data_IF_687470212300
#
_entry.id   IF_687470212300
#
_cell.length_a   1.000
_cell.length_b   1.000
_cell.length_c   1.000
_cell.angle_alpha   90.00
_cell.angle_beta   90.00
_cell.angle_gamma   90.00
#
_symmetry.space_group_name_H-M   'P 1'
#
loop_
_entity.id
_entity.type
_entity.pdbx_description
1 polymer ?
#
# COMPACT_ATOMS: atom_id res chain seq x y z
N UNK A 1 -13.75 -24.92 22.58
CA UNK A 1 -14.14 -23.65 23.16
C UNK A 1 -13.66 -22.41 22.17
N UNK A 2 -12.82 -22.53 21.14
CA UNK A 2 -13.02 -21.92 20.26
C UNK A 2 -13.77 -21.43 19.22
N UNK A 3 -14.63 -22.39 18.68
CA UNK A 3 -15.75 -22.85 17.71
C UNK A 3 -16.76 -21.82 18.26
N UNK A 4 -17.16 -21.76 19.79
CA UNK A 4 -18.47 -21.59 20.25
C UNK A 4 -18.46 -19.60 19.95
N UNK A 5 -17.43 -19.50 20.57
CA UNK A 5 -17.27 -17.84 20.19
C UNK A 5 -16.84 -17.42 19.10
N UNK A 6 -16.92 -17.94 17.79
CA UNK A 6 -16.89 -17.50 16.69
C UNK A 6 -18.60 -17.31 16.20
N UNK A 7 -19.24 -17.77 16.85
CA UNK A 7 -21.04 -18.24 16.56
C UNK A 7 -21.76 -17.06 17.46
N UNK A 8 -20.96 -16.79 18.61
CA UNK A 8 -21.30 -15.62 19.35
C UNK A 8 -20.96 -13.92 19.20
N UNK A 9 -19.85 -14.18 18.19
CA UNK A 9 -19.18 -12.74 17.25
C UNK A 9 -20.17 -12.58 16.31
N UNK A 10 -20.44 -13.86 15.32
CA UNK A 10 -21.31 -14.01 14.26
C UNK A 10 -22.59 -13.62 14.69
N UNK A 11 -23.65 -13.80 15.43
CA UNK A 11 -24.79 -13.44 16.21
C UNK A 11 -24.75 -11.69 16.17
N UNK A 12 -23.96 -11.27 17.36
CA UNK A 12 -23.36 -10.22 17.49
C UNK A 12 -23.46 -8.98 16.75
N UNK A 13 -22.92 -9.30 15.95
CA UNK A 13 -22.29 -8.35 14.42
C UNK A 13 -23.82 -8.61 13.76
N UNK A 14 -24.96 -9.76 13.10
CA UNK A 14 -26.28 -9.55 12.85
C UNK A 14 -26.90 -8.68 13.59
N UNK A 15 -27.13 -8.92 14.26
CA UNK A 15 -28.01 -7.97 15.65
C UNK A 15 -27.23 -6.50 15.62
N UNK A 16 -26.64 -5.94 15.42
CA UNK A 16 -25.95 -5.00 15.01
C UNK A 16 -26.78 -4.26 13.69
N UNK A 17 -26.82 -5.44 12.75
CA UNK A 17 -26.53 -4.38 11.20
C UNK A 17 -28.03 -4.36 10.84
N UNK A 18 -28.60 -3.05 11.57
CA UNK A 18 -30.29 -2.69 11.11
C UNK A 18 -30.08 -1.57 10.09
N UNK A 19 -30.46 -2.03 8.96
CA UNK A 19 -31.03 -1.39 7.86
C UNK A 19 -29.70 -0.32 7.14
N UNK A 20 -29.30 -1.29 6.17
CA UNK A 20 -29.06 -1.13 4.68
C UNK A 20 -27.74 -1.95 4.55
N UNK A 21 -27.96 -3.06 3.57
CA UNK A 21 -27.06 -3.79 2.88
C UNK A 21 -26.30 -2.21 1.71
N UNK A 22 -25.24 -1.72 2.42
CA UNK A 22 -24.70 -0.61 1.59
C UNK A 22 -23.89 -1.70 0.37
N UNK A 23 -23.91 -1.28 -0.90
CA UNK A 23 -22.50 -1.61 -2.12
C UNK A 23 -21.41 -1.35 -1.28
N UNK A 24 -20.57 -1.73 -1.08
CA UNK A 24 -19.23 -1.91 -1.06
C UNK A 24 -18.36 -2.66 -1.37
N UNK A 25 -16.90 -2.55 -1.15
CA UNK A 25 -15.95 -3.14 -1.41
C UNK A 25 -14.92 -4.17 0.09
N UNK A 26 -15.09 -5.00 0.20
CA UNK A 26 -14.72 -6.18 1.79
C UNK A 26 -13.21 -5.62 1.62
N UNK A 27 -12.12 -5.65 2.66
CA UNK A 27 -11.11 -5.89 2.79
C UNK A 27 -10.50 -6.88 1.49
N UNK A 28 -11.21 -8.07 1.63
CA UNK A 28 -10.81 -9.05 1.00
C UNK A 28 -10.49 -8.69 -0.85
N UNK A 29 -11.69 -7.37 -1.52
CA UNK A 29 -11.66 -7.38 -2.71
C UNK A 29 -10.74 -5.73 -2.57
N UNK A 30 -10.76 -5.39 -1.57
CA UNK A 30 -9.63 -3.77 -2.02
C UNK A 30 -8.18 -4.75 -1.81
N UNK A 31 -7.40 -5.59 -1.55
CA UNK A 31 -6.25 -6.52 -1.80
C UNK A 31 -6.53 -7.14 -2.55
N UNK A 32 -7.49 -7.27 -3.28
CA UNK A 32 -7.57 -8.31 -4.82
C UNK A 32 -7.20 -7.06 -5.93
N UNK A 33 -7.87 -5.83 -5.44
CA UNK A 33 -8.10 -5.00 -6.83
C UNK A 33 -6.66 -4.55 -6.60
N UNK A 34 -5.94 -4.13 -5.25
CA UNK A 34 -4.83 -3.73 -5.17
C UNK A 34 -3.31 -4.58 -5.55
N UNK A 35 -3.62 -5.94 -5.60
CA UNK A 35 -3.09 -6.54 -6.32
C UNK A 35 -2.77 -6.48 -7.54
N UNK A 36 -4.14 -6.77 -7.74
CA UNK A 36 -4.36 -6.46 -10.03
C UNK A 36 -3.63 -5.61 -10.31
N UNK A 37 -3.73 -4.56 -9.62
CA UNK A 37 -2.98 -2.85 -10.31
C UNK A 37 -1.18 -2.99 -9.97
N UNK A 38 -0.77 -3.78 -8.73
CA UNK A 38 0.02 -4.72 -8.91
C UNK A 38 0.76 -4.99 -9.86
N UNK A 39 -0.30 -6.50 -10.44
CA UNK A 39 0.06 -7.23 -11.28
C UNK A 39 0.49 -6.45 -12.84
N UNK A 40 -0.59 -5.17 -12.96
CA UNK A 40 -0.64 -4.71 -13.92
C UNK A 40 1.02 -3.77 -14.03
N UNK A 41 1.36 -3.12 -13.00
CA UNK A 41 2.79 -2.60 -13.11
C UNK A 41 4.03 -3.59 -13.42
N UNK A 42 3.83 -4.52 -12.48
CA UNK A 42 4.85 -5.55 -12.75
C UNK A 42 4.87 -6.25 -14.50
N UNK A 43 3.88 -6.39 -15.28
CA UNK A 43 3.66 -6.76 -16.26
C UNK A 43 3.95 -5.80 -17.17
N UNK A 44 3.73 -4.53 -16.85
CA UNK A 44 3.83 -3.12 -17.92
C UNK A 44 5.27 -2.70 -17.87
N UNK A 45 5.95 -3.05 -16.70
CA UNK A 45 7.65 -2.79 -16.79
C UNK A 45 7.99 -4.02 -17.54
N UNK A 46 7.89 -5.44 -16.94
CA UNK A 46 8.51 -6.34 -17.89
C UNK A 46 8.13 -6.87 -18.72
N UNK A 47 7.41 -7.71 -18.85
CA UNK A 47 6.92 -8.36 -20.06
C UNK A 47 6.49 -7.68 -20.89
N UNK A 48 6.03 -6.74 -20.77
CA UNK A 48 4.61 -6.10 -21.91
C UNK A 48 5.90 -5.22 -23.10
N UNK A 49 7.13 -4.60 -22.78
CA UNK A 49 7.85 -4.22 -23.34
C UNK A 49 8.75 -4.91 -24.32
N UNK A 50 8.53 -6.20 -24.15
CA UNK A 50 9.34 -7.67 -24.89
C UNK A 50 7.89 -8.06 -25.66
N UNK A 51 6.96 -7.97 -25.70
CA UNK A 51 5.64 -8.30 -26.44
C UNK A 51 5.54 -7.39 -27.32
N UNK A 52 5.49 -5.96 -26.93
CA UNK A 52 5.55 -5.20 -27.80
C UNK A 52 6.86 -4.62 -28.73
N UNK A 53 7.61 -5.50 -28.96
CA UNK A 53 8.96 -5.25 -29.56
C UNK A 53 9.91 -3.92 -29.37
N UNK A 54 9.50 -3.31 -27.91
CA UNK A 54 9.97 -2.50 -27.57
C UNK A 54 11.50 -2.20 -26.87
N UNK A 55 12.49 -1.36 -27.62
CA UNK A 55 14.13 -1.06 -27.36
C UNK A 55 13.96 0.11 -26.75
N UNK A 56 14.70 0.04 -25.35
CA UNK A 56 14.68 1.11 -24.57
C UNK A 56 16.02 2.13 -25.31
N UNK A 57 15.19 3.42 -25.22
CA UNK A 57 15.67 4.49 -26.71
C UNK A 57 15.01 4.64 -28.07
N UNK A 58 14.19 3.52 -28.14
CA UNK A 58 13.63 3.70 -29.43
C UNK A 58 12.15 4.56 -29.66
N UNK A 59 12.17 5.36 -30.55
CA UNK A 59 11.25 6.28 -30.70
C UNK A 59 9.73 5.84 -31.22
N UNK A 60 9.89 4.51 -30.45
CA UNK A 60 8.62 3.87 -30.66
C UNK A 60 7.62 4.61 -29.28
N UNK A 61 6.68 5.84 -30.28
CA UNK A 61 5.73 6.70 -28.94
C UNK A 61 4.66 5.43 -28.94
N UNK A 62 4.26 4.62 -29.65
CA UNK A 62 2.75 3.77 -29.23
C UNK A 62 3.30 3.02 -28.32
N UNK A 63 4.17 2.02 -28.05
CA UNK A 63 4.83 1.44 -27.09
C UNK A 63 5.23 1.68 -26.07
N UNK A 64 5.63 3.30 -25.97
CA UNK A 64 6.16 3.92 -24.75
C UNK A 64 4.75 4.94 -23.76
N UNK A 65 3.62 4.76 -24.86
CA UNK A 65 2.38 5.64 -24.52
C UNK A 65 1.35 4.40 -23.79
N UNK A 66 1.71 2.83 -24.34
CA UNK A 66 0.77 1.91 -23.39
C UNK A 66 2.04 1.72 -22.16
N UNK A 67 3.09 1.57 -22.45
CA UNK A 67 3.72 1.33 -21.14
C UNK A 67 3.78 2.42 -20.15
N UNK A 68 3.69 3.58 -20.20
CA UNK A 68 2.88 4.75 -19.32
C UNK A 68 2.17 4.79 -18.97
N UNK A 69 0.54 4.19 -19.46
CA UNK A 69 -0.44 3.77 -18.98
C UNK A 69 -0.93 3.03 -18.10
N UNK A 70 -0.23 1.81 -18.59
CA UNK A 70 -0.22 0.86 -17.60
C UNK A 70 0.76 0.99 -16.06
N UNK A 71 1.53 1.79 -15.97
CA UNK A 71 2.39 2.48 -14.96
C UNK A 71 1.53 3.55 -14.39
N UNK A 72 1.32 4.17 -14.74
CA UNK A 72 0.38 5.39 -14.43
C UNK A 72 -0.85 4.87 -13.55
N UNK A 73 -1.75 4.03 -13.93
CA UNK A 73 -2.77 3.21 -13.72
C UNK A 73 -2.85 2.57 -12.72
N UNK A 74 -1.28 1.54 -12.26
CA UNK A 74 -1.02 1.44 -11.06
C UNK A 74 -0.66 2.06 -10.15
N UNK A 75 -0.62 3.00 -9.93
CA UNK A 75 -0.50 4.26 -8.72
C UNK A 75 -1.60 4.14 -8.00
N UNK A 76 -2.69 3.48 -8.98
CA UNK A 76 -3.99 3.56 -7.91
C UNK A 76 -4.00 2.62 -6.61
N UNK A 77 -2.80 1.71 -6.56
CA UNK A 77 -2.89 1.06 -5.65
C UNK A 77 -2.39 1.26 -4.03
N UNK A 78 -1.41 2.84 -4.36
CA UNK A 78 -1.07 3.32 -3.30
C UNK A 78 -1.92 3.21 -2.00
N UNK A 79 -3.23 3.96 -2.27
CA UNK A 79 -3.65 4.16 -1.16
C UNK A 79 -4.88 3.32 -0.29
N UNK A 80 -4.95 2.37 -1.34
CA UNK A 80 -5.28 0.90 -1.36
C UNK A 80 -4.36 0.07 0.14
N UNK A 81 -3.27 0.10 -0.32
CA UNK A 81 -2.30 -0.41 0.26
C UNK A 81 -2.07 0.38 2.06
N UNK A 82 -2.00 1.94 2.15
CA UNK A 82 -1.52 2.58 2.99
C UNK A 82 -2.95 2.61 3.30
N UNK A 83 -3.93 2.12 3.07
CA UNK A 83 -5.40 2.43 4.06
C UNK A 83 -5.52 0.60 4.46
N UNK A 84 -4.78 0.01 4.36
CA UNK A 84 -4.98 -1.46 4.46
C UNK A 84 -3.79 -1.66 5.80
N UNK A 85 -2.55 -0.96 5.51
CA UNK A 85 -1.66 -0.50 6.71
C UNK A 85 -2.32 -0.45 7.84
N UNK A 86 -3.06 0.79 7.43
CA UNK A 86 -3.69 1.66 9.09
C UNK A 86 -4.95 0.77 9.53
N UNK A 87 -6.00 -0.20 8.83
CA UNK A 87 -6.63 -0.91 9.05
C UNK A 87 -5.67 -1.95 10.10
N UNK A 88 -4.60 -2.70 9.17
CA UNK A 88 -3.77 -4.13 10.05
C UNK A 88 -3.19 -3.22 11.37
N UNK A 89 -2.93 -1.84 11.54
CA UNK A 89 -2.32 -1.37 12.50
C UNK A 89 -3.11 -1.18 13.76
N UNK A 90 -4.48 -0.73 13.56
CA UNK A 90 -5.53 -0.78 14.37
C UNK A 90 -6.18 -1.95 15.24
N UNK A 91 -6.38 -3.23 14.04
CA UNK A 91 -7.18 -4.03 14.99
C UNK A 91 -6.18 -4.96 14.76
N UNK A 92 -5.21 -5.06 14.93
CA UNK A 92 -3.82 -6.25 15.31
C UNK A 92 -3.41 -6.16 16.93
N UNK A 93 -3.25 -7.69 17.11
CA UNK A 93 -3.41 -7.73 18.30
C UNK A 93 -1.70 -7.32 19.22
N UNK A 94 -0.83 -7.32 18.28
CA UNK A 94 0.74 -7.13 18.46
C UNK A 94 1.20 -6.53 17.00
N UNK A 95 1.37 -5.38 17.44
CA UNK A 95 2.33 -4.43 16.31
C UNK A 95 3.24 -4.89 15.79
N UNK A 96 4.19 -5.14 16.69
CA UNK A 96 5.67 -5.60 16.71
C UNK A 96 5.17 -6.67 15.68
N UNK A 97 4.71 -7.86 15.79
CA UNK A 97 4.21 -9.24 15.16
C UNK A 97 3.97 -8.71 13.51
N UNK A 98 2.82 -7.73 13.62
CA UNK A 98 2.97 -7.35 12.38
C UNK A 98 4.18 -6.45 11.29
N UNK A 99 4.87 -5.56 12.45
CA UNK A 99 5.77 -5.18 11.60
C UNK A 99 7.10 -6.35 10.98
N UNK A 100 7.14 -7.16 12.13
CA UNK A 100 8.40 -8.36 11.37
C UNK A 100 7.83 -8.72 10.08
N UNK A 101 6.42 -8.86 10.19
CA UNK A 101 5.74 -9.91 9.20
C UNK A 101 5.92 -9.17 7.50
N UNK A 102 5.85 -7.46 7.40
CA UNK A 102 5.95 -6.44 7.00
C UNK A 102 7.28 -6.38 6.69
N UNK A 103 8.19 -6.25 7.78
CA UNK A 103 10.12 -6.23 7.11
C UNK A 103 10.46 -7.86 6.47
N UNK A 104 10.01 -8.49 7.24
CA UNK A 104 10.21 -9.77 6.47
C UNK A 104 9.66 -10.36 5.07
N UNK A 105 8.74 -9.38 4.61
CA UNK A 105 8.19 -9.41 3.18
C UNK A 105 8.67 -8.27 2.20
N UNK A 106 9.15 -7.05 2.90
CA UNK A 106 9.63 -6.76 2.01
C UNK A 106 11.49 -6.69 1.79
N UNK A 107 12.25 -7.30 2.77
CA UNK A 107 13.74 -7.41 2.67
C UNK A 107 13.50 -9.52 1.62
N UNK A 108 12.23 -10.13 1.46
CA UNK A 108 12.31 -10.79 0.54
C UNK A 108 11.80 -10.31 -0.82
N UNK A 109 11.08 -9.70 -1.14
CA UNK A 109 10.74 -9.08 -1.69
C UNK A 109 11.66 -8.03 -2.52
N UNK A 110 12.51 -7.55 -1.89
CA UNK A 110 13.55 -7.20 -2.96
C UNK A 110 14.07 -7.28 -3.76
N UNK A 111 14.76 -8.25 -3.65
CA UNK A 111 15.57 -9.36 -5.06
C UNK A 111 14.69 -9.48 -6.21
N UNK A 112 13.36 -10.09 -5.63
CA UNK A 112 12.10 -10.30 -7.10
C UNK A 112 11.87 -8.41 -7.61
N UNK A 113 11.99 -7.20 -6.35
CA UNK A 113 11.64 -5.94 -7.28
C UNK A 113 12.58 -5.28 -8.33
N UNK A 114 14.20 -5.36 -7.46
CA UNK A 114 15.16 -5.29 -8.40
C UNK A 114 15.13 -5.94 -9.82
N UNK A 115 14.77 -7.22 -9.84
CA UNK A 115 14.98 -7.82 -11.01
C UNK A 115 13.95 -7.64 -12.15
N UNK A 116 12.51 -7.28 -11.32
CA UNK A 116 11.62 -6.71 -12.13
C UNK A 116 11.45 -5.38 -12.86
N UNK A 117 12.42 -4.37 -11.98
CA UNK A 117 12.51 -3.09 -12.38
C UNK A 117 13.83 -2.79 -12.52
N UNK A 118 14.89 -2.97 -12.33
CA UNK A 118 16.42 -3.20 -13.13
C UNK A 118 16.79 -3.99 -13.87
N UNK A 119 16.15 -5.39 -13.88
CA UNK A 119 16.77 -6.24 -15.00
C UNK A 119 18.08 -6.70 -13.88
N UNK A 120 18.20 -6.20 -13.03
CA UNK A 120 19.45 -7.04 -11.77
C UNK A 120 19.15 -7.71 -10.87
N UNK A 121 19.74 -8.14 -9.97
CA UNK A 121 19.30 -9.14 -8.66
C UNK A 121 19.73 -8.49 -7.68
N UNK A 122 20.44 -7.46 -7.61
CA UNK A 122 20.67 -6.46 -6.89
C UNK A 122 20.94 -5.06 -7.76
N UNK A 123 20.07 -4.31 -7.35
CA UNK A 123 20.15 -2.89 -7.55
C UNK A 123 19.68 -1.52 -6.25
N UNK A 124 20.85 -0.75 -5.91
CA UNK A 124 20.46 0.21 -4.63
C UNK A 124 19.77 1.33 -5.00
N UNK A 125 19.56 1.52 -6.10
CA UNK A 125 19.27 2.82 -6.95
C UNK A 125 17.76 3.29 -6.74
N UNK A 126 17.03 2.36 -6.43
CA UNK A 126 15.55 2.56 -5.79
C UNK A 126 15.34 1.20 -4.92
N UNK A 127 14.55 1.17 -3.69
CA UNK A 127 14.03 0.11 -2.84
C UNK A 127 12.90 -0.23 -2.83
N UNK A 128 12.44 -1.77 -3.01
CA UNK A 128 10.67 -1.97 -2.51
C UNK A 128 10.21 -1.04 -1.88
N UNK A 129 8.73 -0.66 -2.50
CA UNK A 129 7.68 0.20 -2.03
C UNK A 129 7.16 -0.63 -0.40
N UNK A 130 7.29 -1.96 -0.62
CA UNK A 130 7.28 -2.38 0.61
C UNK A 130 7.82 -1.83 2.14
N UNK A 131 8.68 -1.45 1.87
CA UNK A 131 10.04 -1.11 3.10
C UNK A 131 8.91 0.50 3.16
N UNK A 132 8.51 1.27 2.36
CA UNK A 132 7.43 2.52 2.78
C UNK A 132 6.54 2.10 3.53
N UNK A 133 5.81 1.16 3.79
CA UNK A 133 4.70 0.49 4.57
C UNK A 133 5.19 -0.39 6.03
N UNK A 134 6.77 -0.27 6.08
CA UNK A 134 7.08 -0.39 7.28
C UNK A 134 7.55 1.07 7.86
N UNK A 135 7.83 2.05 6.76
CA UNK A 135 8.51 3.07 7.56
C UNK A 135 6.93 3.68 8.33
N UNK A 136 6.36 3.72 7.12
CA UNK A 136 5.14 4.12 7.61
C UNK A 136 4.34 3.44 9.12
N UNK A 137 4.36 2.03 9.23
CA UNK A 137 4.25 1.61 10.70
C UNK A 137 5.02 2.18 11.75
N UNK A 138 6.21 2.58 11.53
CA UNK A 138 7.16 2.92 12.52
C UNK A 138 6.58 4.09 13.15
N UNK A 139 6.40 5.49 12.13
CA UNK A 139 5.17 6.42 11.99
C UNK A 139 4.55 6.71 12.76
N UNK A 140 3.59 5.53 12.62
CA UNK A 140 2.35 5.76 13.00
C UNK A 140 2.60 4.85 14.38
N UNK A 141 3.20 4.43 15.19
CA UNK A 141 3.58 3.48 16.55
C UNK A 141 4.66 4.63 17.16
N UNK A 142 5.29 5.55 16.34
CA UNK A 142 6.14 6.85 17.20
C UNK A 142 4.89 7.52 17.43
N UNK A 143 4.01 8.19 16.65
CA UNK A 143 2.66 9.05 16.40
C UNK A 143 2.40 8.90 17.97
N UNK A 144 1.55 8.24 18.10
CA UNK A 144 1.04 7.07 19.52
C UNK A 144 1.57 7.54 20.95
N UNK A 145 3.09 6.80 20.73
CA UNK A 145 3.78 6.63 21.66
C UNK A 145 4.07 8.02 22.12
N UNK A 146 4.15 9.28 21.13
CA UNK A 146 4.02 10.85 21.28
C UNK A 146 2.81 11.37 21.84
N UNK A 147 2.07 10.96 21.45
CA UNK A 147 0.51 11.07 22.29
C UNK A 147 0.34 10.73 23.58
N UNK A 148 0.53 10.05 23.62
CA UNK A 148 0.55 9.39 25.14
C UNK A 148 1.38 9.74 26.11
N UNK A 149 2.68 10.03 25.80
CA UNK A 149 3.71 10.65 26.50
C UNK A 149 3.99 11.79 26.42
N UNK A 150 3.68 12.94 25.88
CA UNK A 150 4.05 14.26 25.52
C UNK A 150 2.80 14.53 25.79
N UNK A 151 2.75 16.40 26.16
CA UNK A 151 1.20 17.38 25.88
C UNK A 151 2.31 18.64 25.57
N UNK A 152 1.05 19.59 24.90
CA UNK A 152 1.03 20.87 24.70
C UNK A 152 2.12 20.95 23.24
N UNK A 153 3.01 21.81 23.50
CA UNK A 153 3.27 22.11 22.04
C UNK A 153 4.88 21.10 21.64
N UNK A 154 5.33 20.60 22.84
CA UNK A 154 6.07 19.68 22.39
C UNK A 154 5.46 18.21 22.11
N UNK A 155 4.43 17.58 22.44
CA UNK A 155 3.50 16.62 21.63
C UNK A 155 3.47 17.32 19.79
N UNK A 156 3.23 18.73 19.85
CA UNK A 156 3.14 18.61 18.14
C UNK A 156 3.91 18.70 17.69
N UNK A 157 5.40 19.27 18.08
CA UNK A 157 6.53 19.46 17.62
C UNK A 157 7.34 18.16 17.54
N UNK A 158 7.32 17.27 18.32
CA UNK A 158 7.56 15.53 18.20
C UNK A 158 6.75 15.04 16.87
N UNK A 159 5.27 14.96 17.19
CA UNK A 159 4.82 14.37 15.74
C UNK A 159 5.31 15.06 14.29
N UNK A 160 5.11 16.45 14.50
CA UNK A 160 6.17 16.94 13.29
C UNK A 160 7.33 16.15 12.63
N UNK A 161 8.12 16.48 13.47
CA UNK A 161 9.32 15.47 13.74
C UNK A 161 9.22 14.11 13.00
N UNK A 162 8.89 13.52 13.75
CA UNK A 162 8.64 12.19 13.58
C UNK A 162 7.73 12.44 12.23
N UNK A 163 6.84 12.59 11.47
CA UNK A 163 6.86 12.46 10.02
C UNK A 163 6.99 12.98 9.30
N UNK A 164 7.72 14.35 9.22
CA UNK A 164 9.14 14.81 8.77
C UNK A 164 10.27 13.58 8.03
N UNK A 165 10.59 12.89 9.72
CA UNK A 165 11.85 12.43 9.69
C UNK A 165 11.32 10.44 8.95
N UNK A 166 10.47 10.12 8.70
CA UNK A 166 9.83 9.09 8.07
C UNK A 166 9.55 9.46 6.45
N UNK A 167 9.23 10.82 6.40
CA UNK A 167 9.27 11.17 4.68
C UNK A 167 10.58 11.53 4.35
N UNK A 168 11.42 12.34 4.88
CA UNK A 168 12.87 12.16 4.53
C UNK A 168 13.61 10.97 4.54
N UNK A 169 13.43 9.87 5.50
CA UNK A 169 14.31 8.39 5.16
C UNK A 169 13.54 7.81 3.69
N UNK A 170 12.22 7.58 3.30
CA UNK A 170 11.48 7.29 2.26
C UNK A 170 12.20 8.08 0.91
N UNK A 171 12.43 9.47 0.92
CA UNK A 171 13.37 9.95 0.30
C UNK A 171 14.30 9.45 0.02
N UNK A 172 15.17 9.94 1.12
CA UNK A 172 17.08 9.91 1.08
C UNK A 172 17.17 8.23 0.61
N UNK A 173 16.34 7.08 0.93
CA UNK A 173 16.75 6.06 0.27
C UNK A 173 15.99 5.59 -1.08
N UNK A 174 15.29 6.73 -1.49
CA UNK A 174 14.45 6.31 -2.86
C UNK A 174 13.37 5.04 -3.14
N UNK A 175 12.93 5.12 -1.46
CA UNK A 175 11.88 3.99 -1.24
C UNK A 175 10.83 3.94 -2.31
N UNK A 176 10.55 3.12 -3.20
CA UNK A 176 9.47 2.62 -4.56
C UNK A 176 9.07 4.13 -5.06
N UNK A 177 11.03 4.68 -5.64
CA UNK A 177 11.05 5.59 -6.66
C UNK A 177 11.13 4.83 -7.86
N UNK A 178 10.01 5.63 -9.14
CA UNK A 178 9.73 4.98 -10.22
C UNK A 178 9.58 5.90 -10.90
N UNK A 179 10.50 5.31 -12.11
CA UNK A 179 10.65 6.68 -13.23
C UNK A 179 11.52 7.61 -12.91
N UNK A 180 12.22 7.84 -11.83
CA UNK A 180 12.96 8.76 -11.48
C UNK A 180 12.61 9.80 -10.64
N UNK A 181 11.05 9.73 -10.69
CA UNK A 181 10.23 11.06 -10.77
C UNK A 181 8.91 10.67 -9.76
N UNK A 182 8.38 9.86 -9.52
CA UNK A 182 7.34 9.36 -8.88
C UNK A 182 7.70 8.11 -7.13
N UNK A 183 7.78 9.28 -6.68
CA UNK A 183 8.18 8.87 -5.21
C UNK A 183 7.02 7.90 -4.27
N UNK A 184 6.78 6.98 -4.70
CA UNK A 184 5.10 6.18 -3.80
C UNK A 184 5.70 5.87 -2.29
N UNK A 185 6.97 5.63 -2.07
CA UNK A 185 6.88 5.71 -0.55
C UNK A 185 6.47 6.86 0.20
N UNK A 186 7.11 8.12 -0.48
CA UNK A 186 6.73 9.03 0.41
C UNK A 186 4.72 9.54 0.68
N UNK A 187 4.17 9.19 -0.87
CA UNK A 187 2.71 8.84 -1.15
C UNK A 187 2.38 8.49 -0.17
N UNK A 188 2.91 7.10 -0.27
CA UNK A 188 2.59 5.76 0.73
C UNK A 188 2.43 6.12 2.59
N UNK A 189 3.68 7.03 2.83
CA UNK A 189 3.36 7.13 4.58
C UNK A 189 2.49 8.46 5.04
N UNK A 190 2.34 9.50 3.30
CA UNK A 190 1.48 10.57 3.95
C UNK A 190 0.31 9.98 3.62
N UNK A 191 -0.26 9.29 2.87
CA UNK A 191 -1.92 8.89 2.65
C UNK A 191 -1.99 7.81 4.36
N UNK A 192 -1.16 7.21 4.74
CA UNK A 192 -1.24 6.71 5.93
C UNK A 192 -1.38 7.32 6.98
N UNK A 193 -0.68 8.39 7.24
CA UNK A 193 -0.88 9.31 8.32
C UNK A 193 -2.32 10.04 7.90
N UNK A 194 -2.58 10.94 6.94
CA UNK A 194 -4.34 11.03 6.61
C UNK A 194 -5.04 10.18 6.95
N UNK A 195 -5.02 8.77 6.75
CA UNK A 195 -6.12 8.10 6.94
C UNK A 195 -5.89 7.35 8.65
N UNK A 196 -5.06 7.68 9.12
CA UNK A 196 -4.19 7.14 10.78
C UNK A 196 -4.88 8.48 11.06
N UNK A 197 -4.44 9.81 10.92
CA UNK A 197 -5.29 11.28 11.59
C UNK A 197 -6.35 11.61 11.74
N UNK A 198 -7.56 11.35 10.82
CA UNK A 198 -8.31 12.18 10.50
C UNK A 198 -9.69 10.75 10.24
N UNK A 199 -8.82 9.84 10.82
CA UNK A 199 -10.18 8.24 10.75
C UNK A 199 -11.49 9.33 11.28
N UNK A 200 -11.56 9.64 12.61
CA UNK A 200 -13.02 10.23 12.99
C UNK A 200 -13.69 11.11 12.08
N UNK A 201 -13.11 11.44 11.25
CA UNK A 201 -14.14 12.79 10.02
C UNK A 201 -13.79 12.06 8.83
N UNK A 202 -14.18 11.05 8.37
CA UNK A 202 -14.67 10.01 7.23
C UNK A 202 -14.67 11.27 5.79
N UNK A 203 -15.17 12.49 6.01
CA UNK A 203 -15.26 13.17 4.84
C UNK A 203 -14.17 13.70 4.39
N UNK A 204 -13.18 14.32 5.44
CA UNK A 204 -12.00 14.88 5.16
C UNK A 204 -11.30 14.40 5.42
N UNK A 205 -11.15 13.39 5.75
CA UNK A 205 -9.99 11.99 5.30
C UNK A 205 -9.84 11.79 4.21
N UNK A 206 -10.93 11.58 3.48
CA UNK A 206 -11.29 11.05 2.08
C UNK A 206 -10.66 12.21 0.89
N UNK A 207 -11.16 13.61 1.25
CA UNK A 207 -11.11 14.52 0.95
C UNK A 207 -9.12 14.94 0.35
N UNK A 208 -9.21 14.96 1.78
CA UNK A 208 -7.52 15.34 2.13
C UNK A 208 -6.50 14.32 1.66
N UNK A 209 -6.91 12.52 1.41
CA UNK A 209 -6.32 11.63 0.46
C UNK A 209 -6.13 12.23 -0.56
N UNK A 210 -8.00 12.31 -1.01
CA UNK A 210 -8.01 12.66 -2.59
C UNK A 210 -6.95 14.14 -3.21
N UNK A 211 -6.89 15.03 -2.25
CA UNK A 211 -6.26 16.03 -2.69
C UNK A 211 -4.23 15.77 -2.59
N UNK A 212 -4.08 15.04 -1.66
CA UNK A 212 -2.48 14.78 -1.33
C UNK A 212 -2.53 13.41 -2.59
N UNK A 213 -3.32 12.81 -3.14
CA UNK A 213 -3.30 11.91 -4.11
C UNK A 213 -3.08 12.80 -5.79
N UNK A 214 -3.75 13.73 -5.93
CA UNK A 214 -3.71 14.36 -6.68
C UNK A 214 -2.56 15.29 -7.31
N UNK A 215 -1.86 15.54 -5.94
CA UNK A 215 -0.82 16.74 -6.02
C UNK A 215 0.10 15.91 -6.58
N UNK A 216 0.50 14.55 -6.03
CA UNK A 216 1.42 13.59 -6.24
C UNK A 216 1.09 13.12 -8.23
N UNK A 217 -0.02 13.01 -8.18
CA UNK A 217 -0.83 12.50 -9.61
C UNK A 217 -2.20 12.20 -9.94
N UNK A 218 -3.01 12.40 -10.96
CA UNK A 218 -4.38 12.18 -10.56
C UNK A 218 -4.80 10.25 -10.30
N UNK A 219 -4.14 9.63 -10.93
CA UNK A 219 -4.39 7.89 -10.29
C UNK A 219 -4.28 7.97 -8.75
N UNK A 220 -3.38 8.07 -8.02
CA UNK A 220 -3.57 8.11 -6.37
C UNK A 220 -5.31 8.74 -5.94
N UNK A 221 -5.63 9.33 -6.65
CA UNK A 221 -6.82 9.99 -6.35
C UNK A 221 -7.88 9.28 -6.73
N UNK A 222 -7.79 8.57 -8.05
CA UNK A 222 -8.98 7.50 -8.26
C UNK A 222 -8.64 6.20 -7.11
N UNK A 223 -7.81 6.04 -6.71
CA UNK A 223 -7.41 5.06 -6.05
C UNK A 223 -8.14 5.38 -4.36
N UNK A 224 -8.21 6.55 -4.09
CA UNK A 224 -8.94 7.43 -2.82
C UNK A 224 -10.37 7.02 -3.23
N UNK A 225 -10.84 7.06 -4.70
CA UNK A 225 -12.53 7.21 -5.03
C UNK A 225 -12.65 5.86 -5.06
N UNK A 226 -11.88 4.93 -5.57
CA UNK A 226 -12.56 3.50 -5.09
C UNK A 226 -12.49 3.26 -3.30
N UNK A 227 -11.41 3.71 -2.85
CA UNK A 227 -11.56 3.60 -1.50
C UNK A 227 -12.91 3.83 -0.71
N UNK A 228 -13.46 4.86 -0.95
CA UNK A 228 -14.49 5.91 -0.75
C UNK A 228 -15.62 4.45 -0.70
N UNK A 229 -15.41 3.63 -1.37
CA UNK A 229 -17.02 2.58 -1.48
C UNK A 229 -16.35 1.18 -0.37
N UNK A 230 -15.64 1.56 0.50
CA UNK A 230 -15.15 0.16 1.39
C UNK A 230 -16.07 0.20 2.09
N UNK A 231 -15.86 -1.50 2.93
CA UNK A 231 -16.59 -1.64 3.97
C UNK A 231 -15.97 -2.60 5.34
N UNK A 232 -16.23 -2.15 6.58
CA UNK A 232 -15.45 -2.76 7.57
C UNK A 232 -15.75 -4.16 7.34
N UNK A 233 -15.78 -4.86 6.69
CA UNK A 233 -16.10 -6.16 6.24
C UNK A 233 -15.04 -6.93 6.36
N UNK A 234 -14.11 -7.83 6.55
CA UNK A 234 -12.86 -8.60 5.91
C UNK A 234 -13.36 -8.99 5.00
N UNK A 235 -14.29 -9.79 4.62
CA UNK A 235 -14.94 -10.64 3.35
C UNK A 235 -13.96 -12.41 2.85
N UNK A 236 -12.89 -12.67 3.91
CA UNK A 236 -12.76 -13.56 3.97
C UNK A 236 -12.75 -15.03 4.42
N UNK A 237 -13.10 -16.27 3.81
CA UNK A 237 -13.87 -17.31 3.50
C UNK A 237 -12.69 -18.20 4.27
N UNK A 238 -12.08 -18.17 4.41
CA UNK A 238 -10.69 -18.69 5.36
C UNK A 238 -9.80 -18.19 6.01
N UNK A 239 -8.90 -18.42 7.02
CA UNK A 239 -8.66 -17.30 7.71
C UNK A 239 -6.60 -17.50 7.23
N UNK A 240 -6.38 -18.85 6.23
CA UNK A 240 -5.50 -19.09 5.71
C UNK A 240 -5.18 -17.80 4.56
N UNK A 241 -6.51 -17.32 3.98
CA UNK A 241 -6.26 -16.21 3.10
C UNK A 241 -5.66 -14.82 2.93
N UNK A 242 -5.46 -14.62 4.25
CA UNK A 242 -4.41 -13.25 4.59
C UNK A 242 -2.85 -13.83 4.13
N UNK A 243 -2.43 -15.15 4.38
CA UNK A 243 -1.31 -15.41 4.09
C UNK A 243 -0.64 -15.50 2.61
N UNK A 244 -1.93 -15.91 2.01
CA UNK A 244 -1.84 -15.60 0.30
C UNK A 244 -1.24 -14.10 0.13
N UNK A 245 -2.13 -13.35 0.43
CA UNK A 245 -1.82 -11.62 0.23
C UNK A 245 -0.04 -11.54 0.56
N UNK A 246 0.45 -11.83 1.32
CA UNK A 246 1.68 -11.98 1.69
C UNK A 246 2.82 -12.60 0.79
N UNK A 247 2.44 -14.22 0.23
CA UNK A 247 3.31 -14.58 -0.77
C UNK A 247 2.48 -14.14 -1.97
N UNK A 248 1.38 -13.48 -2.52
CA UNK A 248 1.70 -13.06 -3.68
C UNK A 248 2.36 -11.55 -4.57
N UNK A 249 2.48 -11.05 -3.68
CA UNK A 249 3.60 -9.81 -4.00
C UNK A 249 4.66 -10.50 -4.68
N UNK A 250 5.85 -10.86 -3.68
CA UNK A 250 6.99 -11.67 -4.16
C UNK A 250 6.69 -12.67 -5.53
N UNK A 251 5.81 -13.05 -5.57
CA UNK A 251 5.52 -14.40 -6.00
C UNK A 251 5.47 -13.84 -7.84
N UNK A 252 4.44 -12.58 -7.59
CA UNK A 252 4.08 -11.42 -8.52
C UNK A 252 5.23 -11.17 -9.62
N UNK A 253 6.09 -10.59 -8.61
CA UNK A 253 7.65 -10.28 -9.18
C UNK A 253 8.61 -11.36 -9.45
N UNK A 254 8.58 -12.28 -8.82
CA UNK A 254 9.37 -13.01 -9.80
C UNK A 254 8.87 -13.66 -10.77
N UNK A 255 7.39 -14.31 -11.19
CA UNK A 255 7.24 -14.71 -12.19
C UNK A 255 7.28 -14.11 -13.45
N UNK A 256 6.71 -12.33 -13.18
CA UNK A 256 7.24 -11.30 -13.89
C UNK A 256 8.35 -10.91 -14.88
N UNK A 257 9.21 -11.29 -13.59
CA UNK A 257 11.18 -10.86 -13.72
C UNK A 257 11.28 -12.11 -14.19
N UNK A 258 11.00 -13.06 -14.37
CA UNK A 258 12.27 -14.37 -14.10
C UNK A 258 12.26 -14.49 -16.58
N UNK A 259 11.10 -14.36 -17.02
CA UNK A 259 10.86 -14.48 -18.36
C UNK A 259 12.04 -13.48 -18.73
N UNK A 260 12.15 -12.41 -18.71
CA UNK A 260 12.99 -10.87 -19.11
C UNK A 260 14.51 -10.93 -18.71
N UNK A 261 14.78 -12.31 -17.83
CA UNK A 261 16.12 -12.14 -17.43
C UNK A 261 16.82 -12.64 -18.53
#
# INVERSE_FOLDING_TARGET
MEDTVTDEYADNQAARGGRNRRRGMTTFRVKTVGWLFVLLATIGTTILPSMLGYQPGSDDMVAMTVLVICEVVSWTAVPLYAWLLVQGYRHTHSVVQYGIRLLALAIISEVPYDMATSGKVWDMNSQNPVFALVIALIVIAAVDWVRENLQGVAKWAAIVLVAVAGLAWALLLHVGLRQGMFNMGVLLIGMALVFYALDAHENTMMMTAGVLGAVFFIMPAVGVAMLHTRRDELGYGHPWTKWVFYALYPVTLLLCALPVM
#
